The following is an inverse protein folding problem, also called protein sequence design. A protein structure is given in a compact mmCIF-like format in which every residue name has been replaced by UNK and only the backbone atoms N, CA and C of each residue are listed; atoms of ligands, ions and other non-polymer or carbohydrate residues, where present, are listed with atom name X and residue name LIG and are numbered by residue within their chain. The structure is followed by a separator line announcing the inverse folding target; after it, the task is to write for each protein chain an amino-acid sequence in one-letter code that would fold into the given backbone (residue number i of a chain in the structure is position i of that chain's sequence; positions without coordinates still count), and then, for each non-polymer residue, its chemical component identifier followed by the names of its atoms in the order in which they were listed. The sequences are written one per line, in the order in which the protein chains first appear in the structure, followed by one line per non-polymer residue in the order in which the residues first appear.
data_IF_401864027895
#
_entry.id   IF_401864027895
#
_cell.length_a   1.000
_cell.length_b   1.000
_cell.length_c   1.000
_cell.angle_alpha   90.00
_cell.angle_beta   90.00
_cell.angle_gamma   90.00
#
_symmetry.space_group_name_H-M   'P 1'
#
loop_
_entity.id
_entity.type
_entity.pdbx_description
1 polymer ?
#
# COMPACT_ATOMS: atom_id res chain seq x y z
N UNK A 1 24.50 -17.42 44.53
CA UNK A 1 23.91 -16.23 44.14
C UNK A 1 24.14 -15.78 43.23
N UNK A 2 23.68 -15.89 41.83
CA UNK A 2 24.27 -15.50 40.77
C UNK A 2 23.50 -15.05 39.62
N UNK A 3 23.20 -13.21 39.84
CA UNK A 3 21.65 -12.72 38.81
C UNK A 3 22.21 -12.36 37.65
N UNK A 4 21.85 -13.24 36.84
CA UNK A 4 21.79 -13.18 35.48
C UNK A 4 20.67 -12.32 34.81
N UNK A 5 21.40 -11.14 34.67
CA UNK A 5 20.59 -10.15 33.66
C UNK A 5 20.69 -10.20 32.33
N UNK A 6 19.30 -10.74 31.66
CA UNK A 6 19.77 -11.02 30.56
C UNK A 6 18.12 -9.81 30.03
N UNK A 7 18.73 -8.42 29.85
CA UNK A 7 17.74 -7.88 28.78
C UNK A 7 18.46 -7.08 27.98
N UNK A 8 18.13 -6.69 27.05
CA UNK A 8 18.75 -5.47 25.63
C UNK A 8 19.75 -6.19 24.89
N UNK A 9 19.25 -6.76 23.89
CA UNK A 9 19.92 -6.94 22.81
C UNK A 9 18.86 -7.02 21.36
N UNK A 10 17.92 -6.67 21.32
CA UNK A 10 16.83 -7.08 20.15
C UNK A 10 16.57 -5.89 19.33
N UNK A 11 16.83 -4.53 19.94
CA UNK A 11 16.53 -3.04 19.54
C UNK A 11 17.43 -2.78 18.11
N UNK A 12 18.53 -3.32 17.81
CA UNK A 12 19.67 -3.06 16.91
C UNK A 12 19.29 -3.82 15.45
N UNK A 13 18.57 -3.98 15.30
CA UNK A 13 18.15 -4.75 14.35
C UNK A 13 17.54 -3.94 13.00
N UNK A 14 16.49 -3.19 13.52
CA UNK A 14 16.19 -2.13 12.52
C UNK A 14 17.07 -1.01 12.04
N UNK A 15 17.83 -1.06 11.64
CA UNK A 15 18.29 -0.13 11.58
C UNK A 15 18.93 0.09 9.71
N UNK A 16 18.58 0.25 9.25
CA UNK A 16 18.84 1.29 7.86
C UNK A 16 19.19 0.39 6.87
N UNK A 17 18.55 -0.01 5.87
CA UNK A 17 18.56 -0.38 4.47
C UNK A 17 17.90 0.69 3.54
N UNK A 18 18.31 2.46 4.18
CA UNK A 18 17.73 3.94 2.84
C UNK A 18 18.87 4.06 2.24
N UNK A 19 19.78 3.02 1.68
CA UNK A 19 21.54 3.42 0.91
C UNK A 19 21.10 3.27 -0.21
N UNK A 20 20.47 3.97 -1.30
CA UNK A 20 21.07 4.07 -2.20
C UNK A 20 21.15 3.43 -3.07
N UNK A 21 20.22 3.01 -4.04
CA UNK A 21 19.78 2.41 -5.08
C UNK A 21 18.88 2.96 -6.49
N UNK A 22 18.87 4.54 -6.14
CA UNK A 22 18.50 5.38 -7.40
C UNK A 22 19.26 5.95 -8.52
N UNK A 23 20.43 5.13 -8.47
CA UNK A 23 21.75 5.54 -9.02
C UNK A 23 22.46 4.30 -9.71
N UNK A 24 20.97 3.25 -10.36
CA UNK A 24 21.93 2.81 -11.75
C UNK A 24 21.16 3.75 -13.08
N UNK A 25 22.10 4.19 -13.22
CA UNK A 25 22.18 5.34 -15.06
C UNK A 25 21.80 4.16 -15.96
N UNK A 26 21.12 4.38 -16.50
CA UNK A 26 19.93 4.76 -17.61
C UNK A 26 21.09 4.87 -19.03
N UNK A 27 22.03 3.66 -19.09
CA UNK A 27 22.92 3.51 -20.76
C UNK A 27 21.70 1.91 -21.06
N UNK A 28 20.99 2.23 -21.19
CA UNK A 28 20.28 0.96 -22.35
C UNK A 28 20.28 1.63 -23.52
N UNK A 29 21.07 1.16 -24.29
CA UNK A 29 21.03 1.25 -25.95
C UNK A 29 20.14 -0.01 -26.64
N UNK A 30 19.06 0.45 -26.94
CA UNK A 30 17.75 -0.02 -27.33
C UNK A 30 18.48 -0.51 -29.01
N UNK A 31 19.54 -1.91 -28.37
CA UNK A 31 19.33 -2.40 -29.97
C UNK A 31 19.81 -4.01 -29.94
N UNK A 32 19.89 -4.78 -28.71
CA UNK A 32 20.25 -6.22 -28.47
C UNK A 32 19.33 -7.01 -27.69
N UNK A 33 18.24 -6.60 -27.19
CA UNK A 33 18.20 -7.46 -26.00
C UNK A 33 17.06 -8.63 -26.66
N UNK A 34 16.85 -8.95 -27.81
CA UNK A 34 15.83 -10.19 -28.35
C UNK A 34 16.80 -11.69 -28.65
N UNK A 35 18.06 -11.47 -28.52
CA UNK A 35 18.65 -12.51 -28.41
C UNK A 35 19.05 -13.31 -26.93
N UNK A 36 19.16 -12.43 -25.94
CA UNK A 36 19.69 -12.79 -24.59
C UNK A 36 18.94 -13.60 -24.02
N UNK A 37 18.33 -14.47 -24.40
CA UNK A 37 17.41 -15.40 -23.79
C UNK A 37 17.21 -16.67 -23.26
N UNK A 38 18.62 -17.16 -22.92
CA UNK A 38 19.11 -18.51 -22.90
C UNK A 38 20.23 -18.46 -21.86
N UNK A 39 21.61 -16.98 -21.86
CA UNK A 39 22.20 -17.53 -20.76
C UNK A 39 22.40 -17.64 -19.21
N UNK A 40 23.00 -18.47 -19.07
CA UNK A 40 23.34 -18.42 -17.44
C UNK A 40 24.10 -17.00 -17.19
N UNK A 41 23.65 -16.10 -16.19
CA UNK A 41 24.26 -15.30 -16.05
C UNK A 41 25.16 -14.76 -14.57
N UNK A 42 25.83 -16.03 -14.09
CA UNK A 42 26.17 -16.58 -12.98
C UNK A 42 26.86 -18.00 -12.96
N UNK A 43 27.88 -18.64 -12.57
CA UNK A 43 28.39 -20.17 -12.48
C UNK A 43 26.93 -21.00 -12.35
N UNK A 44 26.62 -21.87 -12.38
CA UNK A 44 25.39 -22.80 -12.23
C UNK A 44 23.89 -22.25 -12.30
N UNK A 45 23.97 -21.26 -12.88
CA UNK A 45 22.87 -20.76 -13.36
C UNK A 45 21.35 -21.47 -13.83
N UNK A 46 20.74 -22.20 -13.45
CA UNK A 46 19.55 -22.85 -14.27
C UNK A 46 18.46 -22.38 -14.31
N UNK A 47 18.21 -21.02 -14.44
CA UNK A 47 16.72 -19.98 -14.37
C UNK A 47 16.44 -20.11 -15.26
N UNK A 48 15.47 -20.15 -16.33
CA UNK A 48 14.50 -19.87 -17.17
C UNK A 48 13.98 -18.90 -17.93
N UNK A 49 14.53 -17.73 -17.26
CA UNK A 49 13.99 -16.78 -17.22
C UNK A 49 14.96 -15.20 -17.57
N UNK A 50 15.10 -14.44 -18.80
CA UNK A 50 16.01 -13.56 -19.52
C UNK A 50 16.47 -12.74 -18.35
N UNK A 51 17.28 -12.13 -18.62
CA UNK A 51 17.72 -10.92 -17.81
C UNK A 51 16.87 -9.96 -17.62
N UNK A 52 16.03 -9.05 -18.61
CA UNK A 52 15.09 -8.33 -18.77
C UNK A 52 13.71 -8.96 -17.26
N UNK A 53 13.10 -10.17 -17.54
CA UNK A 53 12.57 -11.03 -16.93
C UNK A 53 12.92 -11.04 -15.45
N UNK A 54 14.13 -11.20 -15.00
CA UNK A 54 14.31 -11.73 -13.77
C UNK A 54 14.55 -9.87 -12.70
N UNK A 55 14.69 -9.09 -13.59
CA UNK A 55 14.91 -7.76 -13.10
C UNK A 55 13.09 -7.47 -12.80
N UNK A 56 12.52 -7.95 -13.94
CA UNK A 56 10.84 -7.32 -13.90
C UNK A 56 10.61 -8.31 -12.70
N UNK A 57 10.70 -9.80 -12.24
CA UNK A 57 10.49 -10.33 -11.45
C UNK A 57 10.75 -10.13 -10.08
N UNK A 58 11.95 -9.83 -10.13
CA UNK A 58 12.56 -9.11 -8.33
C UNK A 58 12.16 -7.83 -8.16
N UNK A 59 11.69 -6.80 -9.22
CA UNK A 59 10.73 -5.86 -8.89
C UNK A 59 9.53 -6.04 -8.43
N UNK A 60 8.86 -7.16 -9.32
CA UNK A 60 7.58 -7.57 -8.58
C UNK A 60 7.39 -7.99 -7.13
N UNK A 61 8.23 -8.63 -7.15
CA UNK A 61 8.52 -8.94 -5.38
C UNK A 61 8.88 -7.96 -4.48
N UNK A 62 9.46 -7.15 -4.81
CA UNK A 62 10.42 -6.21 -3.70
C UNK A 62 8.96 -4.83 -3.81
N UNK A 63 8.22 -5.19 -4.77
CA UNK A 63 7.06 -3.82 -4.51
C UNK A 63 6.09 -4.54 -3.83
N UNK A 64 4.96 -3.78 -3.82
CA UNK A 64 3.56 -4.05 -3.58
C UNK A 64 3.29 -4.05 -4.72
N UNK A 65 3.70 -3.28 -6.14
CA UNK A 65 3.13 -3.75 -7.28
C UNK A 65 4.31 -3.16 -8.21
N UNK A 66 3.90 -3.30 -9.33
CA UNK A 66 4.71 -2.44 -10.75
C UNK A 66 3.67 -1.98 -11.54
N UNK A 67 3.83 -0.52 -11.64
CA UNK A 67 3.18 0.60 -12.74
C UNK A 67 3.85 0.92 -13.86
N UNK A 68 2.92 1.27 -14.86
CA UNK A 68 3.82 1.51 -16.33
C UNK A 68 4.18 3.36 -15.81
N UNK A 69 3.58 3.35 -15.02
CA UNK A 69 3.91 5.19 -14.31
C UNK A 69 5.51 5.19 -13.45
N UNK A 70 5.13 3.87 -12.65
CA UNK A 70 6.30 3.85 -11.86
C UNK A 70 7.86 3.22 -11.88
N UNK A 71 7.29 2.02 -13.14
CA UNK A 71 8.49 0.69 -13.33
C UNK A 71 8.04 0.44 -14.80
N UNK A 72 8.26 1.76 -15.97
CA UNK A 72 8.04 1.65 -17.44
C UNK A 72 8.23 -0.01 -18.06
N UNK A 73 10.01 -0.16 -18.11
CA UNK A 73 10.30 -1.37 -18.33
C UNK A 73 9.61 -2.44 -18.03
N UNK A 74 10.01 -2.73 -16.74
CA UNK A 74 9.41 -4.02 -15.88
C UNK A 74 7.99 -4.37 -15.97
N UNK A 75 7.11 -2.88 -16.13
CA UNK A 75 5.55 -3.35 -16.59
C UNK A 75 5.54 -3.76 -18.16
N UNK A 76 6.16 -3.29 -19.08
CA UNK A 76 6.19 -3.34 -20.52
C UNK A 76 7.03 -5.28 -20.57
N UNK A 77 7.75 -5.73 -19.67
CA UNK A 77 8.14 -6.67 -19.73
C UNK A 77 6.92 -7.71 -19.39
N UNK A 78 6.17 -7.50 -18.22
CA UNK A 78 5.62 -8.14 -17.52
C UNK A 78 3.91 -8.51 -18.54
N UNK A 79 3.24 -7.23 -18.92
CA UNK A 79 2.50 -7.35 -19.77
C UNK A 79 2.84 -8.00 -20.94
N UNK A 80 3.75 -7.94 -21.83
CA UNK A 80 4.26 -8.48 -23.05
C UNK A 80 4.47 -9.89 -22.33
N UNK A 81 4.54 -10.53 -21.58
CA UNK A 81 5.02 -12.07 -21.26
C UNK A 81 4.50 -12.16 -19.79
N UNK A 82 3.44 -12.37 -19.53
CA UNK A 82 3.05 -12.58 -18.02
C UNK A 82 3.17 -13.83 -17.37
N UNK A 83 3.10 -15.19 -18.68
CA UNK A 83 3.21 -16.39 -18.03
C UNK A 83 4.10 -16.98 -17.67
N UNK A 84 5.32 -16.73 -17.83
CA UNK A 84 6.50 -17.26 -17.22
C UNK A 84 6.25 -16.50 -15.98
N UNK A 85 5.75 -15.39 -15.31
CA UNK A 85 5.76 -14.84 -13.97
C UNK A 85 4.58 -15.26 -13.02
N UNK A 86 4.05 -15.64 -13.94
CA UNK A 86 2.76 -16.35 -13.04
C UNK A 86 2.91 -17.34 -12.59
N UNK A 87 3.60 -18.27 -13.47
CA UNK A 87 4.40 -19.80 -13.25
C UNK A 87 4.99 -19.32 -12.25
N UNK A 88 6.13 -18.96 -11.54
CA UNK A 88 6.84 -18.79 -10.79
C UNK A 88 6.11 -18.24 -9.59
N UNK A 89 5.35 -17.25 -9.58
CA UNK A 89 4.75 -16.71 -8.46
C UNK A 89 3.53 -17.91 -7.96
N UNK A 90 3.16 -18.79 -8.80
CA UNK A 90 2.11 -19.87 -8.79
C UNK A 90 2.95 -21.00 -7.66
N UNK A 91 4.45 -21.20 -8.06
CA UNK A 91 5.24 -22.26 -7.13
C UNK A 91 5.73 -21.73 -5.63
N UNK A 92 5.28 -20.57 -5.68
CA UNK A 92 4.91 -19.98 -4.43
C UNK A 92 3.95 -19.97 -3.50
N UNK A 93 2.92 -20.25 -4.05
CA UNK A 93 1.47 -19.93 -3.10
C UNK A 93 1.26 -18.27 -3.76
N UNK A 94 1.65 -18.02 -4.72
CA UNK A 94 1.42 -16.69 -5.26
C UNK A 94 0.38 -16.15 -6.59
N UNK A 95 -0.25 -15.47 -6.86
CA UNK A 95 -0.88 -15.54 -8.48
C UNK A 95 -0.99 -13.88 -8.59
N UNK A 96 -0.83 -13.81 -10.24
CA UNK A 96 -0.13 -12.42 -10.29
C UNK A 96 -1.56 -11.77 -11.09
N UNK A 97 -1.63 -11.28 -10.33
CA UNK A 97 -3.00 -9.68 -11.29
C UNK A 97 -2.37 -9.21 -12.43
N UNK A 98 -3.13 -8.75 -13.20
CA UNK A 98 -2.65 -7.40 -14.21
C UNK A 98 -4.44 -6.70 -14.27
N UNK A 99 -3.86 -5.27 -14.16
CA UNK A 99 -5.06 -4.49 -14.53
C UNK A 99 -4.48 -3.46 -15.88
N UNK A 100 -4.96 -3.81 -16.70
CA UNK A 100 -4.41 -3.78 -18.33
C UNK A 100 -4.99 -1.60 -18.30
N UNK A 101 -6.37 -1.45 -17.74
CA UNK A 101 -6.69 -0.51 -17.61
C UNK A 101 -6.50 0.42 -16.74
N UNK A 102 -5.68 0.31 -15.76
CA UNK A 102 -4.67 0.74 -14.63
C UNK A 102 -3.39 0.82 -15.03
N UNK A 103 -3.29 -0.06 -15.99
CA UNK A 103 -1.54 -0.05 -15.79
C UNK A 103 -0.70 -1.02 -14.73
N UNK A 104 -1.16 -1.64 -14.21
CA UNK A 104 -0.51 -2.50 -12.70
C UNK A 104 -0.54 -3.90 -12.74
N UNK A 105 0.64 -4.10 -12.17
CA UNK A 105 0.32 -5.60 -12.10
C UNK A 105 1.24 -6.05 -10.73
N UNK A 106 -0.03 -6.88 -10.10
CA UNK A 106 0.48 -7.11 -8.48
C UNK A 106 0.67 -8.78 -7.81
N UNK A 107 0.95 -8.98 -6.90
CA UNK A 107 0.76 -10.17 -6.80
C UNK A 107 -0.10 -10.14 -5.67
N UNK A 108 -0.57 -11.68 -5.74
CA UNK A 108 -1.84 -11.64 -4.45
C UNK A 108 -1.70 -13.23 -3.57
N UNK A 109 -2.31 -13.54 -2.48
CA UNK A 109 -1.85 -14.66 -2.08
C UNK A 109 -3.08 -15.44 -2.57
N UNK A 110 -2.34 -16.74 -2.85
CA UNK A 110 -3.67 -17.49 -3.56
C UNK A 110 -4.32 -18.27 -2.37
N UNK A 111 -5.53 -18.75 -2.83
CA UNK A 111 -6.17 -19.04 -2.32
C UNK A 111 -6.62 -20.29 -2.32
N UNK A 112 -6.87 -21.20 -1.18
CA UNK A 112 -7.03 -22.44 -1.11
C UNK A 112 -9.01 -22.53 -1.77
N UNK A 113 -9.39 -23.50 -2.10
CA UNK A 113 -10.72 -23.97 -2.92
C UNK A 113 -11.87 -24.55 -2.06
N UNK A 114 -11.37 -24.70 -0.79
CA UNK A 114 -11.86 -24.60 0.56
C UNK A 114 -12.04 -26.03 0.54
N UNK A 115 -11.49 -26.73 0.26
CA UNK A 115 -11.54 -28.88 0.54
C UNK A 115 -9.99 -29.05 0.56
N UNK A 116 -9.03 -28.44 1.20
CA UNK A 116 -7.72 -29.19 1.23
C UNK A 116 -7.06 -28.17 2.54
N UNK A 117 -5.39 -28.38 2.25
CA UNK A 117 -4.66 -28.16 3.22
C UNK A 117 -4.71 -26.16 2.80
N UNK A 118 -4.20 -25.35 4.29
CA UNK A 118 -4.28 -24.16 3.73
C UNK A 118 -2.46 -24.16 3.43
N UNK A 119 -3.42 -23.03 2.36
CA UNK A 119 -1.26 -22.27 1.90
C UNK A 119 -0.36 -21.54 2.79
N UNK A 120 0.79 -21.71 2.51
CA UNK A 120 1.96 -21.13 3.11
C UNK A 120 1.71 -19.79 2.95
N UNK A 121 1.57 -18.96 4.12
CA UNK A 121 1.30 -17.27 3.27
C UNK A 121 2.41 -16.63 3.81
N UNK A 122 2.73 -16.25 2.62
CA UNK A 122 3.65 -15.45 1.88
C UNK A 122 3.71 -13.82 2.07
N UNK A 123 2.37 -13.21 2.32
CA UNK A 123 1.96 -12.06 1.86
C UNK A 123 1.12 -11.98 2.98
N UNK A 124 1.83 -11.08 3.75
CA UNK A 124 0.48 -10.44 5.35
C UNK A 124 0.23 -9.18 4.68
N UNK A 125 -1.22 -9.09 5.48
CA UNK A 125 -1.97 -8.01 5.30
C UNK A 125 -1.16 -7.16 6.14
N UNK A 126 -0.98 -5.70 5.65
CA UNK A 126 -0.55 -4.63 6.40
C UNK A 126 -1.92 -3.65 7.04
N UNK A 127 -1.70 -4.05 7.99
CA UNK A 127 -3.51 -3.63 8.85
C UNK A 127 -3.29 -1.76 8.46
N UNK A 128 -3.86 -0.97 7.69
CA UNK A 128 -4.23 0.46 7.91
C UNK A 128 -4.18 1.28 9.23
N UNK A 129 -3.91 2.13 9.65
CA UNK A 129 -4.11 2.72 10.63
C UNK A 129 -5.78 3.32 10.59
N UNK A 130 -5.97 4.23 11.07
CA UNK A 130 -7.33 4.79 10.81
C UNK A 130 -7.44 6.01 10.32
N UNK A 131 -6.24 6.82 10.12
CA UNK A 131 -5.74 7.96 9.39
C UNK A 131 -5.61 7.65 7.85
N UNK A 132 -5.18 6.25 7.71
CA UNK A 132 -4.21 6.11 6.15
C UNK A 132 -6.04 5.26 5.51
N UNK A 133 -5.99 4.77 6.37
CA UNK A 133 -8.07 4.69 6.25
C UNK A 133 -9.45 5.25 5.74
N UNK A 134 -9.34 6.29 6.54
CA UNK A 134 -9.83 8.08 6.05
C UNK A 134 -9.41 8.39 4.83
N UNK A 135 -7.80 8.62 4.57
CA UNK A 135 -6.81 9.16 3.82
C UNK A 135 -7.76 8.39 2.34
N UNK A 136 -7.62 7.05 2.16
CA UNK A 136 -7.52 5.83 1.45
C UNK A 136 -9.00 5.76 0.73
N UNK A 137 -9.99 5.76 1.23
CA UNK A 137 -11.49 6.00 1.03
C UNK A 137 -11.71 7.33 0.31
N UNK A 138 -11.29 8.43 1.05
CA UNK A 138 -11.42 9.90 0.29
C UNK A 138 -10.41 10.17 -0.98
N UNK A 139 -9.53 9.46 -1.13
CA UNK A 139 -8.64 9.72 -2.25
C UNK A 139 -9.52 8.42 -3.04
N UNK A 140 -9.83 7.71 -3.43
CA UNK A 140 -10.92 6.32 -4.08
C UNK A 140 -11.92 7.12 -4.14
N UNK A 141 -12.31 7.59 -3.72
CA UNK A 141 -13.91 8.57 -4.03
C UNK A 141 -13.41 9.78 -5.10
N UNK A 142 -12.34 10.20 -4.64
CA UNK A 142 -12.05 11.59 -5.44
C UNK A 142 -11.49 10.62 -6.59
N UNK A 143 -10.34 9.98 -6.35
CA UNK A 143 -10.25 9.20 -7.84
C UNK A 143 -11.20 9.01 -9.27
N UNK A 144 -12.33 7.89 -8.16
CA UNK A 144 -13.61 7.96 -9.31
C UNK A 144 -13.95 9.00 -9.66
N UNK A 145 -14.54 10.15 -8.85
CA UNK A 145 -15.23 11.17 -9.02
C UNK A 145 -14.58 11.77 -10.77
N UNK A 146 -13.32 12.36 -10.32
CA UNK A 146 -12.27 13.18 -11.18
C UNK A 146 -12.22 12.19 -12.79
N UNK A 147 -11.74 11.21 -12.56
CA UNK A 147 -11.92 10.17 -13.51
C UNK A 147 -13.06 9.93 -14.72
N UNK A 148 -14.12 9.73 -13.77
CA UNK A 148 -15.73 9.93 -14.62
C UNK A 148 -15.94 11.09 -15.12
N UNK A 149 -15.55 12.10 -14.67
CA UNK A 149 -15.20 13.77 -15.56
C UNK A 149 -14.38 13.73 -16.18
N UNK A 150 -13.72 12.48 -16.74
CA UNK A 150 -12.50 13.05 -18.24
C UNK A 150 -11.06 13.54 -17.86
N UNK A 151 -10.67 13.66 -16.38
CA UNK A 151 -10.02 14.09 -15.90
C UNK A 151 -8.68 13.08 -15.62
N UNK A 152 -7.77 12.61 -16.15
CA UNK A 152 -6.33 12.21 -16.44
C UNK A 152 -5.60 11.85 -14.84
N UNK A 153 -5.33 13.05 -15.03
CA UNK A 153 -4.60 13.38 -13.62
C UNK A 153 -5.44 13.53 -12.42
N UNK A 154 -5.73 13.41 -11.47
CA UNK A 154 -6.33 13.35 -10.56
C UNK A 154 -5.19 14.04 -9.34
N UNK A 155 -5.13 15.08 -8.89
CA UNK A 155 -4.31 15.82 -7.73
C UNK A 155 -5.48 15.88 -6.50
N UNK A 156 -4.53 16.25 -5.75
CA UNK A 156 -5.02 16.81 -4.41
C UNK A 156 -4.29 17.54 -3.35
N UNK A 157 -4.70 18.42 -2.59
CA UNK A 157 -3.37 19.39 -1.80
C UNK A 157 -3.31 19.03 -0.81
N UNK A 158 -2.43 19.20 0.32
CA UNK A 158 -1.64 18.41 0.85
C UNK A 158 -2.11 19.08 2.48
N UNK A 159 -2.55 20.03 2.31
CA UNK A 159 -3.79 20.68 3.28
C UNK A 159 -5.34 20.27 3.06
N UNK A 160 -5.87 19.87 2.06
CA UNK A 160 -7.12 19.34 1.74
C UNK A 160 -6.79 17.98 2.79
N UNK A 161 -5.78 17.13 2.53
CA UNK A 161 -5.66 15.89 3.32
C UNK A 161 -5.86 15.90 4.82
N UNK A 162 -4.83 17.00 5.39
CA UNK A 162 -5.27 16.93 6.86
C UNK A 162 -6.30 17.52 6.99
N UNK A 163 -7.29 18.32 6.64
CA UNK A 163 -8.39 19.13 6.66
C UNK A 163 -9.05 18.09 6.62
N UNK A 164 -9.32 16.92 5.63
CA UNK A 164 -9.96 16.05 5.32
C UNK A 164 -10.08 15.26 6.87
N UNK A 165 -9.00 14.30 7.23
CA UNK A 165 -9.07 13.37 8.46
C UNK A 165 -9.44 14.18 9.52
N UNK A 166 -9.24 15.41 9.77
CA UNK A 166 -9.50 16.38 10.74
C UNK A 166 -10.96 16.69 11.42
N UNK A 167 -11.66 16.83 9.91
CA UNK A 167 -13.15 16.27 9.89
C UNK A 167 -13.87 14.75 11.32
N UNK A 168 -12.85 14.04 10.78
CA UNK A 168 -13.37 12.87 11.46
C UNK A 168 -12.82 12.60 12.75
N UNK A 169 -12.24 13.80 13.63
CA UNK A 169 -11.94 13.67 14.63
C UNK A 169 -13.29 14.08 15.85
N UNK A 170 -13.33 12.96 16.64
CA UNK A 170 -14.32 13.06 17.66
C UNK A 170 -14.26 14.26 18.57
N UNK A 171 -14.97 14.94 18.71
CA UNK A 171 -15.60 15.81 19.71
C UNK A 171 -15.29 16.55 20.93
N UNK A 172 -14.73 15.70 21.43
CA UNK A 172 -13.85 15.45 22.88
C UNK A 172 -12.71 15.12 22.86
N UNK A 173 -11.82 14.93 21.49
CA UNK A 173 -10.62 14.31 21.58
C UNK A 173 -9.83 15.70 21.99
N UNK A 174 -9.03 15.61 23.00
CA UNK A 174 -7.95 16.87 23.18
C UNK A 174 -6.52 16.46 22.73
N UNK A 175 -5.90 16.15 21.98
CA UNK A 175 -3.99 16.33 22.08
C UNK A 175 -4.43 16.39 20.51
N UNK A 176 -4.53 17.82 20.24
CA UNK A 176 -4.41 17.98 18.74
C UNK A 176 -3.18 17.88 18.10
N UNK A 177 -2.11 18.19 18.29
CA UNK A 177 -1.19 18.07 17.91
C UNK A 177 -0.29 16.86 17.87
N UNK A 178 -1.16 15.86 18.51
CA UNK A 178 -0.71 14.58 18.16
C UNK A 178 -1.66 13.87 17.20
N UNK A 179 -2.19 14.06 16.31
CA UNK A 179 -3.33 13.67 15.89
C UNK A 179 -3.03 14.11 14.67
N UNK A 180 -2.36 15.80 14.23
CA UNK A 180 -2.36 15.82 13.34
C UNK A 180 -0.84 15.63 13.08
N UNK A 181 -0.17 15.34 13.70
CA UNK A 181 1.26 14.55 13.74
C UNK A 181 0.77 12.75 12.59
N UNK A 182 0.32 12.48 13.49
CA UNK A 182 -0.35 11.09 12.95
C UNK A 182 -1.21 10.85 11.36
N UNK A 183 -1.82 12.23 11.42
CA UNK A 183 -2.03 12.58 9.89
C UNK A 183 -1.16 12.81 9.08
N UNK A 184 0.09 13.42 9.22
CA UNK A 184 1.38 13.78 8.74
C UNK A 184 1.58 12.79 8.22
N UNK A 185 2.41 11.28 9.32
CA UNK A 185 2.69 10.22 9.01
C UNK A 185 1.78 9.21 8.14
N UNK A 186 0.66 9.82 8.39
CA UNK A 186 -0.25 8.77 7.35
C UNK A 186 -0.19 8.90 5.53
N UNK A 187 -0.30 10.42 5.67
CA UNK A 187 0.01 10.75 4.14
C UNK A 187 1.46 10.25 3.40
N UNK A 188 2.71 10.47 4.39
CA UNK A 188 3.68 9.99 3.96
C UNK A 188 3.83 8.57 4.03
N UNK A 189 3.06 7.50 4.47
CA UNK A 189 3.15 6.02 4.36
C UNK A 189 3.00 6.23 3.13
N UNK A 190 1.62 6.64 2.77
CA UNK A 190 0.88 6.58 1.33
C UNK A 190 1.59 7.17 0.17
N UNK A 191 2.57 8.18 0.46
CA UNK A 191 3.56 8.16 -0.72
C UNK A 191 4.69 7.53 -0.60
N UNK A 192 5.06 6.78 0.56
CA UNK A 192 6.07 5.58 0.41
C UNK A 192 5.03 4.63 -0.27
N UNK A 193 4.08 4.14 -0.07
CA UNK A 193 3.53 3.11 -0.87
C UNK A 193 3.23 3.19 -2.31
N UNK A 194 3.59 4.26 -2.46
CA UNK A 194 3.59 4.91 -4.06
C UNK A 194 2.19 5.39 -4.21
N UNK A 195 0.85 4.94 -3.46
CA UNK A 195 -0.33 5.76 -3.54
C UNK A 195 -0.52 7.11 -3.90
N UNK A 196 -0.03 7.89 -3.48
CA UNK A 196 0.25 8.99 -3.44
C UNK A 196 1.82 9.39 -3.87
N UNK A 197 2.34 10.18 -5.01
CA UNK A 197 2.71 10.83 -5.51
C UNK A 197 3.73 12.29 -5.70
N UNK A 198 4.41 12.93 -5.43
CA UNK A 198 4.39 14.00 -5.19
C UNK A 198 4.91 14.03 -6.76
N UNK A 199 4.61 15.92 -6.69
CA UNK A 199 4.59 16.72 -8.32
C UNK A 199 6.03 17.98 -8.03
N UNK A 200 6.19 18.70 -9.08
CA UNK A 200 7.09 19.61 -9.02
C UNK A 200 6.40 20.57 -8.34
N UNK A 201 5.17 20.64 -7.53
CA UNK A 201 4.65 21.21 -6.22
C UNK A 201 4.64 20.53 -5.30
N UNK A 202 5.45 21.24 -4.05
CA UNK A 202 5.88 20.11 -2.32
C UNK A 202 4.34 20.27 -2.01
N UNK A 203 3.09 20.98 -2.27
CA UNK A 203 1.98 21.05 -1.77
C UNK A 203 0.97 20.22 -2.47
N UNK A 204 1.52 19.90 -3.63
CA UNK A 204 0.19 19.18 -4.43
C UNK A 204 1.09 17.75 -4.81
N UNK A 205 -0.17 16.84 -4.50
CA UNK A 205 0.07 15.47 -4.57
C UNK A 205 -0.50 14.60 -5.55
N UNK A 206 -0.05 13.87 -6.52
CA UNK A 206 -0.53 12.80 -7.08
C UNK A 206 -1.43 11.73 -7.32
N UNK A 207 -2.74 11.06 -7.15
CA UNK A 207 -3.36 10.17 -6.97
C UNK A 207 -2.91 9.05 -7.90
N UNK A 208 -2.63 7.88 -7.65
CA UNK A 208 -1.87 6.87 -8.55
C UNK A 208 -3.11 5.97 -8.73
N UNK A 209 -3.16 6.01 -10.12
CA UNK A 209 -4.37 4.64 -10.80
C UNK A 209 -4.38 3.37 -9.55
N UNK A 210 -3.58 3.35 -9.18
CA UNK A 210 -3.01 2.48 -8.64
C UNK A 210 -4.17 1.79 -6.97
N UNK A 211 -4.35 3.10 -6.78
CA UNK A 211 -5.40 2.89 -5.96
C UNK A 211 -6.86 2.51 -5.76
N UNK A 212 -7.35 2.56 -7.66
CA UNK A 212 -8.44 2.02 -8.19
C UNK A 212 -8.41 0.09 -7.94
N UNK A 213 -7.11 -0.30 -7.84
CA UNK A 213 -6.93 -2.07 -7.70
C UNK A 213 -6.53 -2.25 -6.70
N UNK A 214 -5.57 -1.41 -5.99
CA UNK A 214 -5.99 -1.75 -3.93
C UNK A 214 -6.72 -1.65 -3.45
N UNK A 215 -7.73 -0.97 -3.71
CA UNK A 215 -9.09 -0.40 -3.09
C UNK A 215 -10.52 -0.75 -4.13
N UNK A 216 -10.41 -2.20 -4.52
CA UNK A 216 -11.67 -2.26 -5.44
C UNK A 216 -13.15 -2.28 -4.55
N UNK A 217 -14.59 -1.69 -5.41
CA UNK A 217 -15.52 -0.95 -5.09
C UNK A 217 -16.17 -1.79 -3.66
N UNK A 218 -16.05 -3.36 -3.87
CA UNK A 218 -16.30 -4.01 -2.51
C UNK A 218 -15.83 -3.69 -1.17
N UNK A 219 -14.45 -3.48 -1.91
CA UNK A 219 -13.48 -3.34 -0.30
C UNK A 219 -13.84 -1.62 0.41
N UNK A 220 -13.64 -1.03 -0.46
CA UNK A 220 -14.34 0.64 -0.52
C UNK A 220 -15.18 0.60 0.63
N UNK A 221 -16.51 0.11 0.46
CA UNK A 221 -17.61 -0.55 1.13
C UNK A 221 -17.77 -1.18 2.37
N UNK A 222 -17.06 -1.90 2.62
CA UNK A 222 -16.42 -2.57 3.62
C UNK A 222 -15.52 -1.78 4.62
N UNK A 223 -15.18 -0.88 4.20
CA UNK A 223 -14.02 0.03 4.78
C UNK A 223 -15.03 1.31 5.03
N UNK A 224 -15.83 1.74 4.62
CA UNK A 224 -16.76 2.87 4.77
C UNK A 224 -17.77 2.53 6.02
N UNK A 225 -18.36 1.00 6.03
CA UNK A 225 -19.19 0.52 6.85
C UNK A 225 -17.96 0.28 8.48
N UNK A 226 -16.77 -0.04 8.32
CA UNK A 226 -16.23 -0.51 9.31
C UNK A 226 -15.80 0.97 10.17
N UNK A 227 -16.02 2.48 9.21
CA UNK A 227 -15.22 3.84 9.76
C UNK A 227 -16.59 4.35 10.44
N UNK A 228 -18.04 3.83 9.92
CA UNK A 228 -19.10 4.08 10.41
C UNK A 228 -19.42 3.72 11.29
N UNK A 229 -19.16 2.14 11.67
CA UNK A 229 -19.47 1.65 12.93
C UNK A 229 -18.42 2.52 13.96
N UNK A 230 -17.48 2.66 14.05
CA UNK A 230 -16.07 3.40 14.94
C UNK A 230 -16.83 4.41 15.18
N UNK A 231 -17.10 5.30 14.70
CA UNK A 231 -17.93 6.64 14.91
C UNK A 231 -18.73 6.28 15.97
N UNK A 232 -19.50 5.29 15.87
CA UNK A 232 -20.77 5.03 16.21
C UNK A 232 -20.77 4.77 17.79
N UNK A 233 -19.85 4.09 17.67
CA UNK A 233 -19.62 3.28 19.18
C UNK A 233 -18.89 4.78 19.90
N UNK A 234 -18.65 5.35 19.77
CA UNK A 234 -17.98 6.56 20.05
C UNK A 234 -18.99 7.44 21.04
N UNK A 235 -20.19 7.75 20.19
CA UNK A 235 -21.92 8.52 20.36
C UNK A 235 -22.18 8.00 21.57
N UNK A 236 -22.19 5.98 21.83
CA UNK A 236 -22.95 5.57 22.73
C UNK A 236 -21.95 5.69 23.98
N UNK A 237 -21.09 5.53 23.86
CA UNK A 237 -20.42 5.45 24.90
C UNK A 237 -20.26 6.72 26.04
N UNK A 238 -19.92 8.05 25.45
CA UNK A 238 -20.34 9.51 25.49
C UNK A 238 -21.87 9.52 26.20
N UNK A 239 -23.02 8.80 25.68
CA UNK A 239 -24.58 9.05 26.24
C UNK A 239 -24.35 8.27 27.42
N UNK A 240 -24.21 7.07 27.44
CA UNK A 240 -23.62 6.08 28.92
C UNK A 240 -23.24 7.29 30.22
N UNK A 241 -21.97 7.71 29.78
CA UNK A 241 -21.86 8.56 31.08
C UNK A 241 -22.12 9.67 31.38
N UNK A 242 -23.00 10.81 30.28
CA UNK A 242 -23.74 11.36 30.95
C UNK A 242 -24.91 11.50 31.29
N UNK A 243 -25.93 10.14 31.04
CA UNK A 243 -26.70 10.05 31.97
C UNK A 243 -26.32 9.48 33.19
N UNK A 244 -25.33 8.80 33.54
CA UNK A 244 -24.52 8.66 35.18
C UNK A 244 -24.39 9.50 35.93
N UNK A 245 -24.12 10.62 34.85
CA UNK A 245 -23.75 11.96 35.92
C UNK A 245 -24.91 12.79 36.40
N UNK A 246 -25.65 12.52 35.30
CA UNK A 246 -26.99 13.34 35.83
C UNK A 246 -28.05 12.94 36.65
N UNK A 247 -28.25 11.32 36.90
CA UNK A 247 -28.70 10.27 37.60
C UNK A 247 -28.05 10.69 39.22
N UNK A 248 -27.19 11.16 39.17
CA UNK A 248 -26.05 11.40 40.86
C UNK A 248 -26.34 12.45 41.19
N UNK A 249 -26.50 13.47 40.21
CA UNK A 249 -26.80 14.80 40.76
C UNK A 249 -28.51 15.14 41.23
N UNK A 250 -29.42 14.20 40.47
CA UNK A 250 -30.58 13.75 41.12
C UNK A 250 -31.04 13.52 42.72
N UNK A 251 -30.30 12.68 42.94
CA UNK A 251 -30.40 12.57 44.41
C UNK A 251 -29.28 12.84 45.41
N UNK A 252 -28.87 13.95 45.38
CA UNK A 252 -28.07 14.56 46.03
C UNK A 252 -28.66 16.01 46.58
#
# INVERSE_FOLDING_TARGET
MTDFNHGDDLDDFIQETDDGFDDLDDDFTDGDDAQQSTLALFPDDSGGLSLPQRRAFVCLLKNRFVSAIGNPLEWRVIRENPEPFKSRLNDMFLDLHLDLQHEVAFKRQAASDGGGREFPTLLHDTAYTREETILLAFLRMRFQSERSSGHEDVTVDRDELLTHVASFRPAHATNRSGDAAKTTNAVDNLIKAKVLRKTNDNDRLRVSPVIAVLLPLPRLHELFEWLMAQNGTTADESNEHDAELDAHEALA
#
